data_IF_528865608805
#
_entry.id   IF_528865608805
#
_cell.length_a   1.000
_cell.length_b   1.000
_cell.length_c   1.000
_cell.angle_alpha   90.00
_cell.angle_beta   90.00
_cell.angle_gamma   90.00
#
_symmetry.space_group_name_H-M   'P 1'
#
loop_
_entity.id
_entity.type
_entity.pdbx_description
1 polymer ?
#
# COMPACT_ATOMS: atom_id res chain seq x y z
N UNK A 1 24.10 -11.57 -41.23
CA UNK A 1 22.74 -10.87 -40.29
C UNK A 1 22.34 -11.23 -39.25
N UNK A 2 22.25 -10.67 -38.49
CA UNK A 2 22.23 -10.45 -37.12
C UNK A 2 21.12 -10.77 -36.53
N UNK A 3 21.18 -11.19 -35.85
CA UNK A 3 20.33 -11.14 -35.43
C UNK A 3 19.96 -10.64 -34.43
N UNK A 4 19.34 -9.35 -33.70
CA UNK A 4 19.71 -9.38 -32.61
C UNK A 4 18.88 -9.79 -32.19
N UNK A 5 19.33 -10.38 -31.20
CA UNK A 5 18.25 -11.09 -30.22
C UNK A 5 17.99 -10.55 -29.18
N UNK A 6 16.28 -10.31 -29.21
CA UNK A 6 16.19 -9.39 -28.56
C UNK A 6 16.24 -9.77 -26.97
N UNK A 7 16.69 -9.02 -26.46
CA UNK A 7 16.28 -9.26 -25.39
C UNK A 7 15.13 -9.36 -24.85
N UNK A 8 14.73 -10.25 -24.46
CA UNK A 8 13.99 -10.56 -24.13
C UNK A 8 13.81 -9.83 -23.48
N UNK A 9 12.95 -9.58 -23.04
CA UNK A 9 12.34 -8.97 -22.39
C UNK A 9 12.22 -9.77 -21.25
N UNK A 10 12.63 -10.04 -20.61
CA UNK A 10 12.94 -10.46 -19.84
C UNK A 10 11.53 -10.36 -19.20
N UNK A 11 11.06 -10.38 -19.64
CA UNK A 11 10.21 -10.35 -18.87
C UNK A 11 9.63 -10.69 -17.97
N UNK A 12 10.55 -10.06 -17.22
CA UNK A 12 10.22 -10.00 -16.31
C UNK A 12 8.82 -9.57 -15.76
N UNK A 13 7.95 -9.91 -15.18
CA UNK A 13 6.49 -9.47 -14.85
C UNK A 13 6.56 -8.58 -14.62
N UNK A 14 6.02 -7.54 -15.41
CA UNK A 14 5.80 -6.66 -15.26
C UNK A 14 5.63 -6.16 -14.03
N UNK A 15 5.87 -5.51 -13.43
CA UNK A 15 5.81 -4.93 -11.69
C UNK A 15 6.16 -3.46 -12.03
N UNK A 16 5.18 -2.77 -11.69
CA UNK A 16 4.98 -1.44 -11.60
C UNK A 16 5.16 -0.96 -9.84
N UNK A 17 6.12 -0.83 -10.11
CA UNK A 17 6.37 -0.23 -8.07
C UNK A 17 6.64 1.58 -7.76
N UNK A 18 5.31 2.46 -7.07
CA UNK A 18 5.78 2.83 -6.88
C UNK A 18 5.74 3.46 -5.36
N UNK A 19 6.73 4.71 -4.95
CA UNK A 19 6.67 4.94 -3.44
C UNK A 19 6.36 6.37 -3.61
N UNK A 20 5.88 6.51 -2.50
CA UNK A 20 5.49 8.18 -2.30
C UNK A 20 5.91 8.44 -0.63
N UNK A 21 6.03 9.36 -0.42
CA UNK A 21 6.18 10.07 1.01
C UNK A 21 5.38 11.32 1.44
N UNK A 22 4.45 11.39 1.97
CA UNK A 22 3.57 12.05 2.64
C UNK A 22 3.77 12.64 3.80
N UNK A 23 3.03 13.97 4.24
CA UNK A 23 3.21 14.33 5.62
C UNK A 23 2.04 13.63 6.20
N UNK A 24 1.92 13.16 7.85
CA UNK A 24 1.26 12.50 8.28
C UNK A 24 0.31 13.30 8.21
N UNK A 25 -0.57 13.49 7.48
CA UNK A 25 -2.33 14.73 8.02
C UNK A 25 -3.05 14.42 6.62
N UNK A 26 -4.40 14.35 7.57
CA UNK A 26 -5.42 13.66 6.71
C UNK A 26 -6.01 14.08 5.24
N UNK A 27 -5.18 15.17 4.98
CA UNK A 27 -5.68 16.14 4.04
C UNK A 27 -4.56 15.57 2.90
N UNK A 28 -3.87 14.82 3.40
CA UNK A 28 -3.05 14.54 1.99
C UNK A 28 -3.39 12.88 1.51
N UNK A 29 -4.06 12.35 2.43
CA UNK A 29 -4.90 10.97 2.09
C UNK A 29 -5.25 11.41 0.53
N UNK A 30 -5.27 11.85 -0.21
CA UNK A 30 -6.15 12.09 -1.80
C UNK A 30 -4.63 11.89 -2.43
N UNK A 31 -3.66 11.98 -2.09
CA UNK A 31 -2.94 11.33 -2.99
C UNK A 31 -2.69 9.84 -2.46
N UNK A 32 -2.56 9.29 -1.40
CA UNK A 32 -2.78 7.65 -1.06
C UNK A 32 -3.89 7.21 -2.14
N UNK A 33 -5.27 7.87 -1.91
CA UNK A 33 -6.26 6.99 -3.15
C UNK A 33 -6.15 7.75 -4.27
N UNK A 34 -5.42 8.15 -5.01
CA UNK A 34 -5.34 8.81 -6.29
C UNK A 34 -4.05 7.33 -6.81
N UNK A 35 -3.16 6.91 -6.45
CA UNK A 35 -2.22 6.26 -6.02
C UNK A 35 -2.84 4.93 -5.62
N UNK A 36 -3.55 4.62 -5.28
CA UNK A 36 -4.66 3.66 -5.48
C UNK A 36 -5.34 2.85 -6.13
N UNK A 37 -5.45 3.79 -6.48
CA UNK A 37 -6.59 3.86 -7.87
C UNK A 37 -5.64 3.10 -9.38
N UNK A 38 -4.50 4.50 -9.71
CA UNK A 38 -3.39 4.33 -10.33
C UNK A 38 -2.77 2.43 -10.45
N UNK A 39 -2.18 2.58 -9.34
CA UNK A 39 -1.75 1.20 -8.63
C UNK A 39 -2.63 0.42 -9.39
N UNK A 40 -3.75 -0.39 -8.77
CA UNK A 40 -5.04 -0.94 -9.26
C UNK A 40 -5.15 -1.27 -10.69
N UNK A 41 -5.61 -0.14 -11.33
CA UNK A 41 -5.59 -0.43 -12.79
C UNK A 41 -4.25 -1.07 -13.11
N UNK A 42 -3.36 -0.49 -12.62
CA UNK A 42 -1.77 -0.77 -13.48
C UNK A 42 -2.35 -2.62 -13.54
N UNK A 43 -2.13 -3.37 -12.31
CA UNK A 43 -2.96 -3.96 -11.89
C UNK A 43 -3.53 -5.33 -12.67
N UNK A 44 -4.40 -4.32 -13.33
CA UNK A 44 -5.62 -4.56 -14.21
C UNK A 44 -6.66 -5.01 -13.90
N UNK A 45 -6.95 -4.06 -12.49
CA UNK A 45 -8.23 -4.56 -11.47
C UNK A 45 -9.04 -3.52 -12.57
N UNK A 46 -10.45 -3.60 -12.69
CA UNK A 46 -12.06 -2.85 -13.01
C UNK A 46 -12.33 -1.78 -12.45
N UNK A 47 -13.14 -0.65 -12.94
CA UNK A 47 -13.12 0.27 -12.01
C UNK A 47 -14.12 0.03 -10.19
N UNK A 48 -14.89 -0.83 -10.39
CA UNK A 48 -15.24 -1.71 -9.28
C UNK A 48 -13.85 -1.80 -8.19
N UNK A 49 -12.91 -2.81 -8.31
CA UNK A 49 -12.13 -3.38 -7.50
C UNK A 49 -11.46 -2.47 -7.18
N UNK A 50 -11.09 -1.45 -8.75
CA UNK A 50 -9.99 -0.45 -8.35
C UNK A 50 -10.65 0.50 -6.86
N UNK A 51 -12.07 0.75 -7.22
CA UNK A 51 -12.67 1.19 -6.24
C UNK A 51 -12.80 0.71 -4.74
N UNK A 52 -12.45 -0.33 -4.33
CA UNK A 52 -12.18 -1.52 -3.15
C UNK A 52 -11.01 -0.99 -2.90
N UNK A 53 -10.43 -1.07 -3.59
CA UNK A 53 -8.78 -1.23 -3.17
C UNK A 53 -8.38 0.46 -2.44
N UNK A 54 -8.99 1.32 -3.35
CA UNK A 54 -8.95 2.82 -2.81
C UNK A 54 -9.52 3.39 -1.33
N UNK A 55 -10.87 2.84 -1.44
CA UNK A 55 -11.37 2.78 -0.07
C UNK A 55 -11.00 2.08 1.01
N UNK A 56 -10.33 0.91 0.94
CA UNK A 56 -9.87 -0.18 1.81
C UNK A 56 -8.52 0.97 2.23
N UNK A 57 -7.41 1.21 1.55
CA UNK A 57 -6.27 1.47 1.76
C UNK A 57 -6.96 2.96 2.54
N UNK A 58 -7.72 3.80 2.18
CA UNK A 58 -8.22 5.15 2.50
C UNK A 58 -8.63 5.20 4.35
N UNK A 59 -9.31 3.31 4.44
CA UNK A 59 -9.51 3.52 5.75
C UNK A 59 -8.32 2.90 6.73
N UNK A 60 -7.68 2.22 6.29
CA UNK A 60 -6.46 1.88 6.60
C UNK A 60 -5.42 3.04 7.23
N UNK A 61 -5.13 3.74 5.85
CA UNK A 61 -4.30 5.25 6.15
C UNK A 61 -4.85 6.08 6.76
N UNK A 62 -6.14 6.24 7.22
CA UNK A 62 -6.96 7.41 8.02
C UNK A 62 -6.59 6.57 9.81
N UNK A 63 -6.70 5.45 9.71
CA UNK A 63 -6.61 4.44 11.12
C UNK A 63 -4.63 4.58 11.46
N UNK A 64 -3.92 4.47 10.68
CA UNK A 64 -2.60 4.54 11.23
C UNK A 64 -2.53 6.10 11.66
N UNK A 65 -3.04 7.15 10.77
CA UNK A 65 -2.76 8.69 11.06
C UNK A 65 -3.13 9.07 12.30
N UNK A 66 -3.99 8.23 12.56
CA UNK A 66 -4.70 8.75 14.13
C UNK A 66 -3.62 8.09 15.12
N UNK A 67 -2.60 7.35 14.69
CA UNK A 67 -1.32 6.96 15.66
C UNK A 67 -0.04 7.42 15.63
N UNK A 68 -0.02 8.34 14.45
CA UNK A 68 0.79 8.30 13.86
C UNK A 68 2.00 9.67 14.99
N UNK A 69 3.13 9.79 15.28
CA UNK A 69 3.96 10.96 15.94
C UNK A 69 3.27 12.23 15.15
N UNK A 70 2.75 13.38 14.79
CA UNK A 70 2.63 14.58 14.60
C UNK A 70 4.14 14.93 14.29
N UNK A 71 3.97 15.11 13.12
CA UNK A 71 5.58 15.92 11.88
C UNK A 71 6.13 15.20 11.41
N UNK A 72 6.24 13.73 12.18
CA UNK A 72 6.55 13.04 11.27
C UNK A 72 6.14 12.62 9.48
N UNK A 73 6.36 11.69 9.06
CA UNK A 73 6.02 11.43 7.20
C UNK A 73 5.63 9.81 7.48
N UNK A 74 4.62 9.79 6.02
CA UNK A 74 3.64 8.09 6.01
C UNK A 74 4.85 7.69 4.50
N UNK A 75 5.80 6.65 5.09
CA UNK A 75 6.16 6.30 3.31
C UNK A 75 5.49 4.89 2.71
N UNK A 76 4.93 4.90 1.89
CA UNK A 76 4.33 3.90 1.33
C UNK A 76 4.83 3.89 -0.01
N UNK A 77 4.61 1.98 -0.26
CA UNK A 77 5.61 1.32 -1.32
C UNK A 77 4.03 0.89 -1.79
N UNK A 78 3.88 1.33 -3.23
CA UNK A 78 2.69 0.17 -4.03
C UNK A 78 3.16 -0.34 -5.01
N UNK A 79 3.08 -1.72 -5.04
CA UNK A 79 3.05 -2.30 -6.07
C UNK A 79 2.17 -3.13 -6.80
N UNK A 80 2.47 -3.41 -8.13
CA UNK A 80 1.24 -3.31 -9.00
C UNK A 80 1.94 -4.85 -10.11
N UNK A 81 1.28 -6.05 -9.91
CA UNK A 81 1.44 -7.13 -10.80
C UNK A 81 -0.01 -7.36 -11.22
N UNK A 82 -0.01 -8.11 -12.49
CA UNK A 82 -1.23 -8.58 -12.68
C UNK A 82 -2.19 -9.47 -11.78
N UNK A 83 -2.94 -9.04 -11.82
CA UNK A 83 -3.98 -9.78 -11.04
C UNK A 83 -3.78 -9.06 -8.95
N UNK A 84 -2.68 -8.44 -9.10
CA UNK A 84 -2.27 -8.30 -7.61
C UNK A 84 -1.74 -7.29 -7.35
N UNK A 85 -2.13 -6.44 -6.04
CA UNK A 85 -2.03 -5.07 -5.92
C UNK A 85 -1.23 -5.10 -4.38
N UNK A 86 -0.19 -4.89 -4.25
CA UNK A 86 0.59 -4.69 -2.69
C UNK A 86 0.65 -3.55 -2.71
N UNK A 87 0.40 -3.26 -0.82
CA UNK A 87 0.53 -1.85 -0.31
C UNK A 87 1.65 -2.05 1.00
N UNK A 88 2.62 -1.20 1.00
CA UNK A 88 3.81 -1.59 2.04
C UNK A 88 3.42 0.18 3.04
N UNK A 89 2.93 0.49 4.24
CA UNK A 89 2.86 1.51 4.44
C UNK A 89 4.16 1.69 5.78
N UNK A 90 4.37 2.47 6.12
CA UNK A 90 5.21 2.79 7.09
C UNK A 90 5.37 3.80 7.96
N UNK A 91 5.27 4.13 9.04
CA UNK A 91 4.90 5.29 9.89
C UNK A 91 5.85 5.09 11.50
N UNK A 92 6.04 6.01 11.86
CA UNK A 92 6.24 5.87 13.17
C UNK A 92 5.45 6.86 14.26
N UNK A 93 4.74 5.49 15.11
CA UNK A 93 3.35 5.75 15.75
C UNK A 93 3.65 5.48 17.25
N UNK A 94 2.63 6.51 17.88
CA UNK A 94 2.68 6.49 19.29
C UNK A 94 2.85 5.01 19.81
N UNK A 95 3.47 4.88 21.01
CA UNK A 95 3.59 3.49 22.06
C UNK A 95 2.21 3.41 22.04
N UNK A 96 2.27 1.91 22.22
CA UNK A 96 0.59 1.31 23.09
C UNK A 96 0.48 -0.25 21.70
N UNK A 97 -0.38 -0.79 21.83
CA UNK A 97 -0.93 -1.97 20.71
C UNK A 97 -0.94 -2.03 19.49
N UNK A 98 -0.22 -2.44 18.91
CA UNK A 98 -0.21 -2.49 17.06
C UNK A 98 -2.54 -2.51 16.94
N UNK A 99 -2.74 -1.67 16.11
CA UNK A 99 -4.35 -2.16 15.96
C UNK A 99 -4.68 -2.99 14.85
N UNK A 100 -5.50 -4.22 14.92
CA UNK A 100 -5.68 -4.70 13.74
C UNK A 100 -6.41 -3.97 12.97
N UNK A 101 -5.69 -4.26 11.47
CA UNK A 101 -6.49 -3.35 10.52
C UNK A 101 -7.46 -4.69 9.49
N UNK A 102 -8.39 -4.13 9.15
CA UNK A 102 -8.98 -5.07 8.43
C UNK A 102 -9.83 -4.57 7.01
N UNK A 103 -9.86 -5.35 6.02
CA UNK A 103 -9.90 -4.84 4.77
C UNK A 103 -11.44 -5.39 4.48
N UNK A 104 -11.69 -6.54 4.82
CA UNK A 104 -12.90 -7.49 4.09
C UNK A 104 -13.97 -6.86 3.72
N UNK A 105 -14.55 -5.84 4.53
CA UNK A 105 -15.68 -5.41 4.17
C UNK A 105 -16.04 -4.31 2.91
N UNK A 106 -14.31 -3.62 3.06
CA UNK A 106 -14.23 -2.56 1.88
C UNK A 106 -13.86 -3.50 0.67
N UNK A 107 -13.55 -4.50 0.54
CA UNK A 107 -13.44 -5.13 -0.49
C UNK A 107 -13.73 -6.86 -1.07
N UNK A 108 -14.99 -6.40 -1.10
CA UNK A 108 -15.18 -7.66 -1.34
C UNK A 108 -15.67 -9.11 -2.53
N UNK A 109 -14.74 -8.03 -3.66
CA UNK A 109 -14.79 -8.63 -5.07
C UNK A 109 -12.86 -9.10 -4.99
N UNK A 110 -12.47 -9.17 -3.94
CA UNK A 110 -11.09 -9.63 -4.00
C UNK A 110 -10.48 -10.13 -2.87
N UNK A 111 -9.94 -11.09 -3.11
CA UNK A 111 -9.05 -11.59 -1.77
C UNK A 111 -8.04 -10.30 -1.39
N UNK A 112 -7.92 -10.91 0.14
CA UNK A 112 -7.27 -9.84 0.21
C UNK A 112 -6.52 -10.36 1.81
N UNK A 113 -5.46 -9.51 2.33
CA UNK A 113 -4.80 -9.68 3.77
C UNK A 113 -3.96 -8.58 4.16
N UNK A 114 -4.27 -8.49 5.29
CA UNK A 114 -3.30 -7.00 6.03
C UNK A 114 -3.17 -7.84 7.44
N UNK A 115 -1.70 -6.95 7.69
CA UNK A 115 -1.18 -7.45 8.60
C UNK A 115 0.27 -6.08 8.98
N UNK A 116 -0.13 -5.84 10.27
CA UNK A 116 0.61 -4.79 10.80
C UNK A 116 1.04 -4.99 12.15
N UNK A 117 3.01 -4.83 12.04
CA UNK A 117 3.41 -5.26 13.09
C UNK A 117 4.68 -3.58 13.38
N UNK A 118 5.72 -3.90 14.44
CA UNK A 118 6.69 -3.01 14.54
C UNK A 118 8.15 -3.50 13.73
N UNK A 119 8.59 -2.47 13.34
CA UNK A 119 9.61 -2.83 12.79
C UNK A 119 10.85 -2.99 13.32
N UNK A 120 11.73 -4.07 13.75
CA UNK A 120 12.74 -4.65 14.29
C UNK A 120 13.88 -3.39 15.02
N UNK A 121 13.76 -2.12 14.63
CA UNK A 121 14.58 -1.05 15.31
C UNK A 121 13.94 -0.12 15.89
N UNK A 122 14.08 0.20 16.62
CA UNK A 122 13.54 1.57 17.54
C UNK A 122 13.46 2.69 16.28
N UNK A 123 12.23 3.58 16.54
CA UNK A 123 12.38 4.99 15.76
C UNK A 123 12.60 6.15 16.73
N UNK A 124 12.77 6.85 16.24
CA UNK A 124 12.85 8.32 16.67
C UNK A 124 12.50 8.41 17.97
N UNK A 125 13.01 9.80 19.16
CA UNK A 125 12.24 9.31 20.34
C UNK A 125 10.79 9.74 19.91
N UNK A 126 10.00 9.06 21.08
CA UNK A 126 8.41 9.21 21.17
C UNK A 126 7.92 8.50 20.01
N UNK A 127 8.22 7.61 19.62
CA UNK A 127 7.23 6.64 18.54
C UNK A 127 8.42 5.48 18.12
N UNK A 128 7.81 4.88 17.61
CA UNK A 128 7.92 3.01 17.00
C UNK A 128 7.49 2.83 15.66
N UNK A 129 8.56 2.50 14.99
CA UNK A 129 8.41 2.45 13.70
C UNK A 129 7.28 1.39 13.44
N UNK A 130 6.57 0.96 12.87
CA UNK A 130 5.05 0.35 12.43
C UNK A 130 5.12 0.19 10.97
N UNK A 131 4.86 -1.09 10.68
CA UNK A 131 4.79 -1.24 9.25
C UNK A 131 3.38 -1.81 8.85
N UNK A 132 2.71 -1.49 8.09
CA UNK A 132 1.14 -1.80 7.62
C UNK A 132 1.85 -2.47 6.33
N UNK A 133 1.26 -4.23 5.77
CA UNK A 133 1.18 -4.57 4.78
C UNK A 133 -0.19 -5.21 4.20
N UNK A 134 -0.28 -4.39 2.82
CA UNK A 134 -1.13 -4.59 2.73
C UNK A 134 -1.93 -5.68 1.49
N UNK A 135 -2.79 -6.59 1.33
CA UNK A 135 -2.75 -7.39 -0.31
C UNK A 135 -4.32 -7.46 -0.55
N UNK A 136 -4.22 -6.91 -2.18
CA UNK A 136 -5.58 -7.46 -2.75
C UNK A 136 -5.43 -8.15 -4.37
N UNK A 137 -5.93 -9.35 -4.55
CA UNK A 137 -5.50 -10.41 -5.52
C UNK A 137 -7.05 -10.42 -6.19
N UNK A 138 -7.08 -10.59 -7.73
CA UNK A 138 -8.09 -10.84 -8.16
C UNK A 138 -8.51 -12.15 -7.61
N UNK A 139 -9.74 -12.74 -7.85
CA UNK A 139 -10.15 -14.15 -8.10
C UNK A 139 -10.31 -14.84 -9.42
N UNK A 140 -9.87 -15.73 -8.98
CA UNK A 140 -9.69 -16.34 -10.75
C UNK A 140 -10.99 -16.99 -11.43
#
# INVERSE_FOLDING_TARGET
VVTVPMPEPAVAPEETVVTVRIPAAVERLATLRALAVATAVAAGFGARESGEVRDALYRIAEALLTRTVPGSAVDGTLTARTGTVLVRLRAVTRAGPIPRYTVGAATPSLAHSAAAFRAPFDGAAGGHPTVVDLGWTRPE
#
